data_IF_432078718155
#
_entry.id   IF_432078718155
#
_cell.length_a   1.000
_cell.length_b   1.000
_cell.length_c   1.000
_cell.angle_alpha   90.00
_cell.angle_beta   90.00
_cell.angle_gamma   90.00
#
_symmetry.space_group_name_H-M   'P 1'
#
loop_
_entity.id
_entity.type
_entity.pdbx_description
1 polymer ?
#
# COMPACT_ATOMS: atom_id res chain seq x y z
N UNK A 1 -6.41 11.10 -12.40
CA UNK A 1 -6.24 12.28 -13.34
C UNK A 1 -5.29 13.34 -12.24
N UNK A 2 -5.41 14.78 -13.16
CA UNK A 2 -4.70 16.13 -12.85
C UNK A 2 -5.81 16.58 -11.39
N UNK A 3 -5.45 17.30 -10.68
CA UNK A 3 -6.11 18.03 -10.11
C UNK A 3 -7.39 19.15 -10.49
N UNK A 4 -6.40 19.67 -11.68
CA UNK A 4 -6.83 20.77 -12.44
C UNK A 4 -7.85 20.09 -13.07
N UNK A 5 -8.00 18.75 -14.13
CA UNK A 5 -8.82 18.34 -14.11
C UNK A 5 -10.05 17.61 -13.79
N UNK A 6 -9.75 17.41 -12.38
CA UNK A 6 -10.82 17.05 -11.33
C UNK A 6 -11.77 18.32 -11.60
N UNK A 7 -11.82 19.47 -11.27
CA UNK A 7 -11.88 20.89 -10.78
C UNK A 7 -12.63 21.26 -12.36
N UNK A 8 -12.25 21.00 -13.31
CA UNK A 8 -12.73 21.07 -14.44
C UNK A 8 -13.88 20.26 -14.78
N UNK A 9 -13.95 19.33 -14.15
CA UNK A 9 -14.91 18.11 -14.70
C UNK A 9 -15.95 18.53 -13.48
N UNK A 10 -15.58 19.03 -12.36
CA UNK A 10 -16.78 19.44 -11.05
C UNK A 10 -16.32 17.83 -10.40
N UNK A 11 -15.39 17.34 -10.03
CA UNK A 11 -15.55 16.04 -9.56
C UNK A 11 -14.85 16.24 -8.08
N UNK A 12 -15.27 15.95 -7.08
CA UNK A 12 -14.71 15.69 -5.66
C UNK A 12 -13.19 14.42 -6.13
N UNK A 13 -11.94 14.93 -5.58
CA UNK A 13 -11.34 13.94 -5.49
C UNK A 13 -11.70 13.32 -3.90
N UNK A 14 -11.50 12.34 -4.19
CA UNK A 14 -11.38 11.42 -2.67
C UNK A 14 -10.00 11.17 -2.15
N UNK A 15 -9.13 10.94 -3.02
CA UNK A 15 -7.65 10.49 -2.13
C UNK A 15 -6.81 11.56 -3.32
N UNK A 16 -5.48 11.65 -2.86
CA UNK A 16 -4.42 11.80 -3.76
C UNK A 16 -3.19 10.93 -3.51
N UNK A 17 -2.62 10.47 -4.55
CA UNK A 17 -1.67 9.88 -4.56
C UNK A 17 0.16 10.89 -4.11
N UNK A 18 0.24 11.04 -3.01
CA UNK A 18 1.61 11.57 -2.72
C UNK A 18 2.96 11.35 -3.22
N UNK A 19 2.88 10.08 -3.10
CA UNK A 19 4.24 9.39 -3.87
C UNK A 19 4.00 8.00 -5.04
N UNK A 20 5.01 7.22 -5.59
CA UNK A 20 5.26 6.80 -6.34
C UNK A 20 6.83 6.28 -6.10
N UNK A 21 6.72 4.52 -5.72
CA UNK A 21 8.45 4.36 -5.95
C UNK A 21 8.70 3.07 -6.49
N UNK A 22 9.53 2.49 -7.32
CA UNK A 22 10.18 1.26 -7.81
C UNK A 22 11.62 1.28 -7.41
N UNK A 23 11.90 0.31 -7.18
CA UNK A 23 13.49 -0.25 -6.49
C UNK A 23 13.87 -1.86 -6.61
N UNK A 24 14.52 -1.79 -7.15
CA UNK A 24 15.10 -3.43 -7.96
C UNK A 24 15.64 -3.82 -6.56
N UNK A 25 15.77 -5.32 -6.16
CA UNK A 25 16.44 -5.75 -5.31
C UNK A 25 17.10 -7.10 -5.74
N UNK A 26 18.30 -7.94 -4.81
CA UNK A 26 19.01 -8.41 -5.51
C UNK A 26 18.12 -9.87 -5.79
N UNK A 27 18.11 -10.78 -7.13
CA UNK A 27 16.83 -11.38 -7.20
C UNK A 27 17.02 -12.28 -6.73
N UNK A 28 17.76 -13.06 -5.94
CA UNK A 28 17.72 -14.44 -4.52
C UNK A 28 16.55 -14.50 -3.24
N UNK A 29 16.58 -12.49 -3.25
CA UNK A 29 15.35 -12.32 -2.25
C UNK A 29 14.70 -11.45 -3.35
N UNK A 30 14.06 -11.49 -4.26
CA UNK A 30 13.10 -10.37 -5.53
C UNK A 30 11.37 -9.92 -4.38
N UNK A 31 11.42 -10.94 -3.59
CA UNK A 31 9.65 -10.88 -2.75
C UNK A 31 10.10 -9.85 -1.68
N UNK A 32 11.62 -9.42 -1.32
CA UNK A 32 11.72 -8.18 -0.43
C UNK A 32 11.53 -6.85 -0.89
N UNK A 33 11.34 -6.85 -2.45
CA UNK A 33 11.47 -5.79 -2.90
C UNK A 33 10.46 -4.49 -2.43
N UNK A 34 9.37 -4.92 -1.86
CA UNK A 34 8.27 -4.12 -1.11
C UNK A 34 8.86 -3.22 -0.45
N UNK A 35 9.63 -3.66 0.20
CA UNK A 35 10.30 -2.96 1.72
C UNK A 35 11.54 -1.93 1.50
N UNK A 36 12.38 -2.06 0.20
CA UNK A 36 12.97 -0.93 -0.21
C UNK A 36 12.09 0.44 -1.29
N UNK A 37 10.90 -0.10 -1.58
CA UNK A 37 10.35 0.69 -2.37
C UNK A 37 9.39 1.50 -1.73
N UNK A 38 8.87 0.57 -0.51
CA UNK A 38 7.84 1.31 0.17
C UNK A 38 8.49 2.70 1.05
N UNK A 39 9.73 2.23 1.76
CA UNK A 39 11.25 2.96 2.59
C UNK A 39 11.47 4.07 1.19
N UNK A 40 11.58 4.22 0.49
CA UNK A 40 11.82 5.25 -0.63
C UNK A 40 10.20 5.93 -0.94
N UNK A 41 9.35 5.35 -0.98
CA UNK A 41 7.90 5.88 -0.94
C UNK A 41 7.58 6.94 -0.05
N UNK A 42 8.08 6.86 1.28
CA UNK A 42 7.87 7.42 2.33
C UNK A 42 8.62 8.75 2.38
N UNK A 43 10.23 7.97 2.37
CA UNK A 43 10.87 9.05 2.21
C UNK A 43 10.74 10.62 1.53
N UNK A 44 9.90 10.15 0.09
CA UNK A 44 9.73 11.13 -1.38
C UNK A 44 8.39 11.60 -0.50
N UNK A 45 7.58 11.00 0.17
CA UNK A 45 6.54 11.66 0.76
C UNK A 45 6.97 12.75 1.90
N UNK A 46 8.20 12.19 2.59
CA UNK A 46 8.45 13.34 3.93
C UNK A 46 7.86 12.59 5.04
N UNK A 47 7.46 10.80 5.18
CA UNK A 47 6.20 10.52 6.10
C UNK A 47 7.28 9.04 6.75
N UNK A 48 7.15 8.75 7.65
CA UNK A 48 7.38 7.76 8.15
C UNK A 48 6.17 6.39 8.39
N UNK A 49 6.54 5.29 8.09
CA UNK A 49 6.07 4.35 8.49
C UNK A 49 5.05 4.21 9.85
N UNK A 50 4.96 5.00 10.82
CA UNK A 50 3.82 5.30 11.78
C UNK A 50 3.19 6.51 11.75
N UNK A 51 3.38 7.06 10.52
CA UNK A 51 2.50 8.10 10.42
C UNK A 51 1.42 7.63 9.20
N UNK A 52 1.45 6.51 9.03
CA UNK A 52 0.14 5.49 8.23
C UNK A 52 -0.85 4.95 8.48
N UNK A 53 -1.88 5.39 8.60
CA UNK A 53 -2.97 4.97 9.52
C UNK A 53 -2.92 3.21 8.91
N UNK A 54 -3.22 2.70 7.84
CA UNK A 54 -3.82 1.38 7.19
C UNK A 54 -2.61 1.25 6.31
N UNK A 55 -2.39 0.09 5.57
CA UNK A 55 -1.59 -0.87 4.58
C UNK A 55 -2.23 -1.22 4.14
N UNK A 56 -2.25 -1.45 2.48
CA UNK A 56 -2.84 -2.59 1.71
C UNK A 56 -1.55 -3.01 0.94
N UNK A 57 -1.07 -4.55 1.39
CA UNK A 57 -0.20 -4.93 0.41
C UNK A 57 -0.45 -6.28 -0.57
N UNK A 58 0.12 -6.50 -1.11
CA UNK A 58 -0.05 -7.67 -1.91
C UNK A 58 0.38 -8.85 -1.25
N UNK A 59 0.06 -10.40 -0.74
CA UNK A 59 0.37 -11.21 -0.67
C UNK A 59 0.61 -12.11 -1.34
N UNK A 60 1.99 -11.87 -2.17
CA UNK A 60 2.57 -13.03 -3.03
C UNK A 60 2.46 -14.50 -2.41
N UNK A 61 3.16 -13.91 -1.63
CA UNK A 61 2.88 -15.55 -0.29
C UNK A 61 3.14 -15.14 1.12
N UNK A 62 3.05 -15.75 1.94
CA UNK A 62 3.00 -15.71 3.94
C UNK A 62 4.94 -15.61 3.92
N UNK A 63 5.26 -16.43 3.29
CA UNK A 63 6.59 -16.39 3.64
C UNK A 63 7.58 -15.17 2.83
N UNK A 64 6.78 -14.38 2.31
CA UNK A 64 7.32 -13.66 1.33
C UNK A 64 7.28 -12.46 2.20
N UNK A 65 5.44 -11.75 2.44
CA UNK A 65 5.13 -10.84 3.22
C UNK A 65 5.37 -10.59 4.30
N UNK A 66 5.42 -11.26 5.73
CA UNK A 66 5.98 -11.36 6.99
C UNK A 66 7.12 -10.80 7.08
N UNK A 67 8.43 -11.20 6.56
CA UNK A 67 9.63 -10.78 6.51
C UNK A 67 9.62 -9.19 6.19
N UNK A 68 8.72 -8.86 5.26
CA UNK A 68 8.29 -7.54 4.90
C UNK A 68 8.12 -6.64 5.75
N UNK A 69 6.69 -6.77 6.36
CA UNK A 69 6.27 -6.36 7.75
C UNK A 69 6.82 -5.91 8.67
N UNK A 70 8.11 -7.31 9.33
CA UNK A 70 8.67 -7.16 9.68
C UNK A 70 9.59 -6.01 10.08
N UNK A 71 10.45 -5.94 8.90
CA UNK A 71 11.67 -5.05 8.25
C UNK A 71 10.64 -3.22 8.48
N UNK A 72 9.76 -3.54 7.64
CA UNK A 72 8.78 -1.96 8.52
C UNK A 72 8.23 -1.22 9.25
N UNK A 73 8.47 -2.66 10.60
CA UNK A 73 8.24 -2.11 11.41
C UNK A 73 6.44 -2.25 11.67
N UNK A 74 6.26 -3.05 11.30
CA UNK A 74 4.54 -3.23 11.80
C UNK A 74 4.19 -4.54 12.14
N UNK A 75 4.96 -5.47 12.93
CA UNK A 75 4.37 -6.43 12.96
C UNK A 75 3.59 -6.94 14.28
N UNK A 76 3.86 -5.39 14.80
CA UNK A 76 3.06 -5.62 16.33
C UNK A 76 1.64 -5.09 15.84
N UNK A 77 1.68 -3.93 15.19
CA UNK A 77 -0.05 -3.29 14.41
C UNK A 77 -0.61 -4.19 13.03
N UNK A 78 0.06 -5.70 12.85
CA UNK A 78 -0.34 -6.35 11.85
C UNK A 78 -2.50 -6.15 11.62
N UNK A 79 -2.56 -6.90 12.61
CA UNK A 79 -4.47 -7.03 12.80
C UNK A 79 -4.89 -5.69 13.13
N UNK A 80 -4.38 -4.55 13.22
CA UNK A 80 -4.98 -3.22 13.15
C UNK A 80 -4.59 -2.06 12.15
N UNK A 81 -3.60 -2.63 11.10
CA UNK A 81 -3.32 -1.96 10.19
C UNK A 81 -2.91 -2.28 8.41
N UNK A 82 -2.54 -3.58 8.69
CA UNK A 82 -3.11 -4.64 7.50
C UNK A 82 -3.51 -5.45 6.79
N UNK A 83 -3.89 -5.33 5.75
CA UNK A 83 -4.74 -5.99 5.16
C UNK A 83 -6.27 -6.45 5.74
N UNK A 84 -6.52 -5.05 5.73
CA UNK A 84 -7.88 -5.25 7.25
C UNK A 84 -9.25 -6.16 6.79
N UNK A 85 -8.90 -5.85 5.39
CA UNK A 85 -10.32 -6.63 4.77
C UNK A 85 -10.13 -8.02 3.86
N UNK A 86 -8.85 -8.33 4.41
CA UNK A 86 -8.20 -9.68 3.46
C UNK A 86 -7.21 -9.46 2.06
N UNK A 87 -6.19 -10.00 2.30
CA UNK A 87 -5.15 -9.63 1.44
C UNK A 87 -5.52 -10.38 0.23
N UNK A 88 -4.75 -11.15 -0.67
CA UNK A 88 -4.57 -11.75 -1.89
C UNK A 88 -4.70 -13.65 -1.27
N UNK A 89 -3.73 -13.42 -0.05
CA UNK A 89 -4.05 -15.55 0.77
C UNK A 89 -5.33 -15.51 0.76
N UNK A 90 -6.43 -14.66 1.41
CA UNK A 90 -7.71 -15.07 1.62
C UNK A 90 -8.82 -14.59 0.19
N UNK A 91 -8.27 -13.49 -0.28
CA UNK A 91 -9.31 -13.05 -1.43
C UNK A 91 -8.99 -13.64 -3.07
N UNK A 92 -7.82 -14.24 -3.53
CA UNK A 92 -7.10 -14.38 -4.54
C UNK A 92 -6.58 -13.27 -5.18
N UNK A 93 -5.30 -13.46 -6.50
CA UNK A 93 -4.61 -12.42 -7.09
C UNK A 93 -5.02 -12.71 -8.51
N UNK A 94 -5.77 -12.37 -9.33
CA UNK A 94 -5.70 -11.91 -10.24
C UNK A 94 -4.37 -11.12 -10.87
N UNK A 95 -3.55 -11.46 -11.39
CA UNK A 95 -2.35 -11.14 -11.61
C UNK A 95 -2.40 -9.26 -12.31
N UNK A 96 -3.46 -9.34 -13.62
CA UNK A 96 -3.68 -8.15 -13.90
C UNK A 96 -4.55 -6.80 -13.41
N UNK A 97 -5.49 -7.69 -12.35
CA UNK A 97 -6.16 -7.14 -11.45
C UNK A 97 -5.74 -6.40 -10.06
N UNK A 98 -4.70 -6.94 -9.14
CA UNK A 98 -4.60 -6.54 -8.07
C UNK A 98 -3.93 -5.01 -7.03
N UNK A 99 -3.13 -4.90 -8.46
CA UNK A 99 -2.88 -3.61 -8.27
C UNK A 99 -4.16 -2.70 -7.97
N UNK A 100 -4.73 -2.18 -8.98
CA UNK A 100 -6.46 -1.60 -9.33
C UNK A 100 -7.35 -2.38 -8.03
N UNK A 101 -7.40 -3.11 -7.39
CA UNK A 101 -8.09 -3.91 -6.71
C UNK A 101 -7.67 -2.82 -5.42
N UNK A 102 -6.58 -3.10 -4.83
CA UNK A 102 -6.14 -2.84 -3.60
C UNK A 102 -6.44 -1.04 -3.08
N UNK A 103 -5.93 -0.01 -4.68
CA UNK A 103 -6.05 1.23 -4.61
C UNK A 103 -7.93 1.39 -3.94
N UNK A 104 -8.76 1.19 -4.46
CA UNK A 104 -9.97 1.24 -3.66
C UNK A 104 -10.33 0.77 -2.38
N UNK A 105 -9.59 -0.20 -2.36
CA UNK A 105 -9.83 -0.93 -1.17
C UNK A 105 -9.08 -0.13 0.23
N UNK A 106 -8.13 0.27 0.09
CA UNK A 106 -7.36 1.01 0.66
C UNK A 106 -8.00 2.08 0.80
N UNK A 107 -8.61 3.07 -0.07
CA UNK A 107 -9.44 4.22 -0.43
C UNK A 107 -11.01 4.58 0.87
N UNK A 108 -11.81 3.29 0.44
CA UNK A 108 -12.80 2.96 1.79
C UNK A 108 -12.30 2.86 2.81
N UNK A 109 -11.17 2.16 3.13
CA UNK A 109 -10.65 1.86 4.37
C UNK A 109 -10.25 3.13 4.87
N UNK A 110 -9.48 3.95 4.64
CA UNK A 110 -9.43 5.46 4.85
C UNK A 110 -9.97 6.32 5.21
N UNK A 111 -11.21 5.93 4.47
CA UNK A 111 -12.80 6.87 4.42
C UNK A 111 -13.36 6.15 5.83
N UNK A 112 -13.72 4.83 5.67
CA UNK A 112 -14.03 4.32 6.98
C UNK A 112 -13.58 4.39 8.26
N UNK A 113 -12.15 4.85 8.24
CA UNK A 113 -11.53 4.62 9.68
C UNK A 113 -10.84 6.41 9.90
N UNK A 114 -11.34 7.32 9.04
CA UNK A 114 -10.99 8.95 8.77
C UNK A 114 -9.53 8.83 9.09
N UNK A 115 -8.30 7.99 8.85
CA UNK A 115 -6.80 7.71 8.55
C UNK A 115 -6.78 8.56 6.82
N UNK A 116 -5.01 8.98 7.07
CA UNK A 116 -4.43 8.92 6.31
C UNK A 116 -3.46 8.46 6.05
#
# INVERSE_FOLDING_TARGET
>A
MSESRARDLGLKPRACVLSMAVVGCDPSIKGYGPVPASKLALKKAGLSASDIGVFEMNEAFAAQILPCIKDLGLMEQIDEKINLNGGAIALGHPLGCSGERIKPTLQYLMERKDVK
#
